data_IF_204204560058
#
_entry.id   IF_204204560058
#
_cell.length_a   1.000
_cell.length_b   1.000
_cell.length_c   1.000
_cell.angle_alpha   90.00
_cell.angle_beta   90.00
_cell.angle_gamma   90.00
#
_symmetry.space_group_name_H-M   'P 1'
#
loop_
_entity.id
_entity.type
_entity.pdbx_description
1 polymer ?
#
# COMPACT_ATOMS: atom_id res chain seq x y z
N UNK A 1 0.66 -16.48 -16.22
CA UNK A 1 1.46 -17.56 -15.03
C UNK A 1 1.53 -17.39 -14.39
N UNK A 2 0.87 -18.09 -13.33
CA UNK A 2 0.69 -17.84 -11.68
C UNK A 2 2.33 -17.95 -11.00
N UNK A 3 2.14 -16.91 -9.63
CA UNK A 3 3.50 -16.63 -9.37
C UNK A 3 3.64 -15.99 -7.89
N UNK A 4 4.24 -17.07 -7.20
CA UNK A 4 4.85 -16.43 -5.74
C UNK A 4 5.93 -15.67 -5.31
N UNK A 5 6.20 -14.54 -4.85
CA UNK A 5 7.03 -13.48 -5.33
C UNK A 5 7.26 -13.21 -3.89
N UNK A 6 8.95 -13.48 -3.55
CA UNK A 6 9.58 -13.26 -2.07
C UNK A 6 10.38 -12.39 -2.68
N UNK A 7 10.00 -10.81 -2.25
CA UNK A 7 11.39 -10.01 -2.30
C UNK A 7 12.06 -9.95 -1.67
N UNK A 8 13.28 -9.43 -2.06
CA UNK A 8 14.43 -9.74 -1.27
C UNK A 8 14.49 -7.82 -0.50
N UNK A 9 14.01 -6.95 -0.86
CA UNK A 9 13.79 -5.76 -0.34
C UNK A 9 12.78 -5.16 -1.09
N UNK A 10 12.45 -3.90 -0.59
CA UNK A 10 10.98 -3.42 -0.86
C UNK A 10 11.09 -2.96 -2.15
N UNK A 11 10.26 -3.48 -3.16
CA UNK A 11 10.09 -2.81 -4.30
C UNK A 11 9.20 -1.66 -4.63
N UNK A 12 10.07 -0.90 -5.26
CA UNK A 12 10.53 0.71 -5.25
C UNK A 12 8.94 0.95 -6.82
N UNK A 13 8.15 1.84 -6.73
CA UNK A 13 7.35 2.11 -7.51
C UNK A 13 7.62 2.99 -8.06
N UNK A 14 7.81 3.48 -9.51
CA UNK A 14 8.15 4.95 -10.13
C UNK A 14 6.70 5.02 -10.80
N UNK A 15 6.50 6.60 -11.24
CA UNK A 15 5.32 6.82 -11.65
C UNK A 15 4.68 6.62 -13.40
N UNK A 16 3.53 6.12 -13.36
CA UNK A 16 3.05 6.23 -14.56
C UNK A 16 3.35 4.62 -14.71
N UNK A 17 3.22 3.67 -13.66
CA UNK A 17 3.01 2.31 -13.92
C UNK A 17 1.48 1.67 -13.55
N UNK A 18 1.42 0.13 -14.10
CA UNK A 18 0.49 -0.75 -13.77
C UNK A 18 0.59 -1.75 -13.05
N UNK A 19 0.42 -2.25 -12.00
CA UNK A 19 0.66 -3.92 -11.86
C UNK A 19 -0.61 -4.35 -11.97
N UNK A 20 -0.37 -4.73 -12.66
CA UNK A 20 -1.82 -6.08 -13.23
C UNK A 20 -2.05 -7.73 -13.04
N UNK A 21 -2.32 -8.43 -12.34
CA UNK A 21 -2.63 -9.51 -11.93
C UNK A 21 -3.65 -10.18 -13.03
N UNK A 22 -4.18 -9.81 -13.83
CA UNK A 22 -6.00 -10.57 -14.42
C UNK A 22 -5.18 -12.03 -14.77
N UNK A 23 -5.56 -12.53 -15.09
CA UNK A 23 -5.01 -13.88 -15.61
C UNK A 23 -4.26 -14.74 -14.91
N UNK A 24 -3.95 -14.52 -14.16
CA UNK A 24 -2.79 -15.14 -12.95
C UNK A 24 -3.12 -15.36 -11.91
N UNK A 25 -2.63 -16.24 -10.97
CA UNK A 25 -2.07 -15.57 -9.09
C UNK A 25 -1.25 -15.36 -8.71
N UNK A 26 -0.71 -14.25 -8.64
CA UNK A 26 0.41 -13.73 -8.44
C UNK A 26 0.36 -13.03 -6.96
N UNK A 27 1.45 -13.48 -6.20
CA UNK A 27 1.73 -13.37 -4.48
C UNK A 27 2.56 -12.91 -4.42
N UNK A 28 3.10 -11.74 -3.79
CA UNK A 28 3.86 -10.55 -2.76
C UNK A 28 3.73 -11.42 -1.82
N UNK A 29 4.99 -11.68 -1.45
CA UNK A 29 5.13 -12.59 0.41
C UNK A 29 6.18 -12.94 0.91
N UNK A 30 5.85 -13.30 2.14
CA UNK A 30 7.21 -13.41 2.83
C UNK A 30 8.64 -12.72 2.75
N UNK A 31 8.17 -11.65 2.63
CA UNK A 31 9.54 -10.66 2.59
C UNK A 31 9.06 -8.95 2.62
N UNK A 32 9.82 -7.90 2.03
CA UNK A 32 9.15 -6.56 1.90
C UNK A 32 8.41 -6.62 0.99
N UNK A 33 7.43 -5.34 1.17
CA UNK A 33 6.72 -5.39 -0.29
C UNK A 33 6.57 -4.06 -1.12
N UNK A 34 5.71 -3.59 -1.10
CA UNK A 34 5.61 -2.42 -2.55
C UNK A 34 5.78 -1.17 -1.66
N UNK A 35 6.33 -0.26 -2.08
CA UNK A 35 6.52 0.99 -1.84
C UNK A 35 6.35 2.11 -2.92
N UNK A 36 5.48 2.93 -2.62
CA UNK A 36 5.45 4.35 -3.65
C UNK A 36 5.76 5.47 -3.00
N UNK A 37 6.90 6.02 -3.52
CA UNK A 37 7.39 7.24 -2.75
C UNK A 37 7.82 8.25 -4.50
N UNK A 38 7.26 9.32 -3.24
CA UNK A 38 6.97 10.88 -4.74
C UNK A 38 6.76 9.98 -5.82
N UNK A 39 5.73 9.32 -6.42
CA UNK A 39 5.86 9.20 -7.39
C UNK A 39 4.19 9.07 -7.61
N UNK A 40 3.49 9.13 -8.75
CA UNK A 40 2.65 9.57 -9.66
C UNK A 40 1.62 8.64 -10.46
N UNK A 41 0.17 8.57 -10.42
CA UNK A 41 -0.56 7.94 -11.72
C UNK A 41 -0.15 6.35 -11.58
N UNK A 42 -0.39 5.82 -10.47
CA UNK A 42 0.29 4.56 -10.18
C UNK A 42 -1.55 3.15 -10.15
N UNK A 43 -1.45 2.39 -10.85
CA UNK A 43 -2.20 1.00 -10.47
C UNK A 43 -1.74 -0.26 -9.73
N UNK A 44 -2.56 -0.87 -8.91
CA UNK A 44 -1.83 -1.60 -8.55
C UNK A 44 -3.33 -2.37 -8.38
N UNK A 45 -3.76 -3.39 -9.16
CA UNK A 45 -4.96 -4.39 -9.25
C UNK A 45 -4.42 -5.74 -9.38
N UNK A 46 -5.63 -6.76 -8.96
CA UNK A 46 -5.76 -8.07 -9.02
C UNK A 46 -4.47 -8.88 -8.57
N UNK A 47 -3.71 -8.46 -7.88
CA UNK A 47 -2.68 -9.06 -7.07
C UNK A 47 -2.95 -9.61 -5.32
N UNK A 48 -2.68 -10.61 -4.87
CA UNK A 48 -2.29 -10.86 -3.72
C UNK A 48 -1.00 -10.34 -2.64
N UNK A 49 -1.39 -9.89 -2.00
CA UNK A 49 -0.12 -9.10 -0.96
C UNK A 49 -0.17 -9.64 0.20
N UNK A 50 0.85 -10.49 1.28
CA UNK A 50 0.12 -10.85 2.52
C UNK A 50 1.85 -11.52 3.20
N UNK A 51 1.50 -11.58 4.16
CA UNK A 51 3.25 -12.01 5.20
C UNK A 51 3.93 -11.37 4.96
N UNK A 52 4.16 -10.32 4.69
CA UNK A 52 4.57 -8.93 4.04
C UNK A 52 5.84 -8.71 5.74
N UNK A 53 7.14 -8.47 5.80
CA UNK A 53 7.69 -8.49 6.57
C UNK A 53 8.81 -7.34 6.72
N UNK A 54 9.58 -6.98 7.49
CA UNK A 54 10.35 -5.43 7.88
C UNK A 54 11.77 -5.96 6.70
N UNK A 55 11.81 -4.87 5.83
CA UNK A 55 12.98 -5.08 4.87
C UNK A 55 14.23 -3.99 5.55
N UNK A 56 15.24 -4.97 5.36
CA UNK A 56 16.53 -4.35 5.87
C UNK A 56 16.94 -2.74 5.19
N UNK A 57 16.40 -2.52 4.36
CA UNK A 57 17.01 -1.22 3.41
C UNK A 57 18.29 -1.47 2.72
N UNK A 58 18.83 -0.35 2.37
CA UNK A 58 20.28 -0.74 1.83
C UNK A 58 20.29 -0.43 0.57
N UNK A 59 21.07 -0.51 -0.42
CA UNK A 59 20.72 -0.22 -1.83
C UNK A 59 19.58 -1.21 -2.28
N UNK A 60 18.79 -0.50 -3.20
CA UNK A 60 17.54 -0.76 -3.82
C UNK A 60 17.78 0.23 -5.28
N UNK A 61 17.57 -0.44 -6.45
CA UNK A 61 17.41 -0.17 -7.88
C UNK A 61 15.94 0.60 -7.60
N UNK A 62 15.60 1.71 -7.68
CA UNK A 62 14.01 2.39 -8.34
C UNK A 62 14.14 3.15 -9.04
N UNK A 63 14.91 2.91 -10.24
CA UNK A 63 14.88 3.73 -11.60
C UNK A 63 15.22 2.57 -12.54
N UNK A 64 15.53 2.85 -14.14
CA UNK A 64 16.23 2.07 -14.90
C UNK A 64 17.58 2.21 -14.87
N UNK A 65 17.75 3.57 -14.28
CA UNK A 65 19.64 3.59 -13.99
C UNK A 65 19.79 4.45 -13.08
N UNK A 66 18.80 4.00 -11.60
CA UNK A 66 19.44 4.78 -10.53
C UNK A 66 19.09 3.66 -9.48
N UNK A 67 19.84 3.94 -8.39
CA UNK A 67 19.96 2.80 -7.40
C UNK A 67 20.39 3.43 -6.46
N UNK A 68 19.28 4.06 -4.91
CA UNK A 68 19.36 4.91 -3.77
C UNK A 68 19.63 4.04 -2.44
N UNK A 69 19.85 4.37 -1.92
CA UNK A 69 19.98 4.31 -0.49
C UNK A 69 18.79 4.33 0.42
N UNK A 70 18.48 3.17 0.47
CA UNK A 70 16.65 3.14 1.43
C UNK A 70 17.12 2.77 2.98
N UNK A 71 16.64 3.00 3.61
CA UNK A 71 16.24 2.96 5.40
C UNK A 71 15.23 1.74 5.19
N UNK A 72 15.37 0.90 6.41
CA UNK A 72 14.92 0.07 7.22
C UNK A 72 12.82 -0.16 6.58
N UNK A 73 12.10 -1.05 6.36
CA UNK A 73 10.89 -0.66 6.51
C UNK A 73 10.20 -1.72 7.30
N UNK A 74 8.84 -1.50 7.29
CA UNK A 74 8.23 -1.58 8.94
C UNK A 74 7.36 -3.05 8.08
N UNK A 75 7.34 -3.10 6.77
CA UNK A 75 6.53 -4.83 6.29
C UNK A 75 5.06 -4.63 6.09
N UNK A 76 4.71 -2.92 5.18
CA UNK A 76 3.42 -2.75 5.10
C UNK A 76 3.41 -3.41 3.83
N UNK A 77 2.11 -3.82 3.20
CA UNK A 77 1.62 -4.47 2.48
C UNK A 77 2.05 -3.21 0.85
N UNK A 78 1.58 -2.42 1.43
CA UNK A 78 1.64 -0.90 0.33
C UNK A 78 1.96 0.09 1.44
N UNK A 79 2.98 0.31 1.31
CA UNK A 79 3.30 1.67 1.99
C UNK A 79 3.28 2.97 0.77
N UNK A 80 2.81 4.60 0.77
CA UNK A 80 2.46 5.60 0.02
C UNK A 80 3.48 6.64 0.83
N UNK A 81 4.18 6.89 -0.04
CA UNK A 81 5.16 8.05 0.90
C UNK A 81 4.76 9.21 -0.26
N UNK A 82 4.36 10.36 -0.23
CA UNK A 82 3.87 11.49 -0.79
C UNK A 82 3.21 11.33 -2.19
N UNK A 83 2.68 10.46 -2.22
CA UNK A 83 2.50 9.85 -3.56
C UNK A 83 1.12 10.04 -4.21
N UNK A 84 0.72 10.46 -5.06
CA UNK A 84 0.01 11.18 -5.79
C UNK A 84 -1.04 10.51 -6.98
N UNK A 85 -2.97 10.05 -7.18
CA UNK A 85 -2.88 9.68 -8.03
C UNK A 85 -2.54 8.15 -7.93
N UNK A 86 -3.25 7.84 -7.35
CA UNK A 86 -3.09 6.10 -6.67
C UNK A 86 -4.09 5.42 -7.16
N UNK A 87 -4.18 4.05 -7.13
CA UNK A 87 -5.77 3.27 -7.34
C UNK A 87 -4.98 2.10 -6.56
N UNK A 88 -5.27 1.55 -5.60
CA UNK A 88 -5.50 0.02 -5.44
C UNK A 88 -6.63 -0.25 -5.26
N UNK A 89 -6.52 -1.12 -6.21
CA UNK A 89 -8.36 -2.01 -6.60
C UNK A 89 -8.25 -3.37 -6.73
N UNK A 90 -9.02 -4.49 -6.49
CA UNK A 90 -9.02 -5.81 -6.25
C UNK A 90 -7.95 -6.65 -5.94
N UNK A 91 -7.27 -6.43 -4.82
CA UNK A 91 -6.36 -6.74 -4.20
C UNK A 91 -6.88 -7.58 -3.07
N UNK A 92 -6.21 -8.82 -2.82
CA UNK A 92 -6.03 -9.38 -1.33
C UNK A 92 -5.45 -9.17 -0.60
N UNK A 93 -5.10 -8.64 0.40
CA UNK A 93 -4.18 -8.19 1.56
C UNK A 93 -4.63 -8.34 2.81
N UNK A 94 -3.63 -8.99 3.88
CA UNK A 94 -3.53 -10.05 4.85
C UNK A 94 -2.09 -10.13 5.65
N UNK A 95 -2.41 -10.55 6.73
CA UNK A 95 -0.89 -10.96 7.65
C UNK A 95 -0.22 -10.20 7.54
N UNK A 96 0.44 -9.17 7.23
CA UNK A 96 1.68 -8.67 7.30
C UNK A 96 2.26 -8.16 8.56
N UNK A 97 3.44 -7.63 8.73
CA UNK A 97 3.92 -7.07 9.65
C UNK A 97 3.49 -5.74 10.67
N UNK A 98 3.45 -4.86 9.77
CA UNK A 98 2.95 -3.63 10.16
C UNK A 98 1.71 -3.22 9.50
N UNK A 99 1.45 -2.35 8.92
CA UNK A 99 -0.01 -1.88 8.09
C UNK A 99 -0.20 -3.31 6.89
N UNK A 100 -1.46 -2.81 6.06
CA UNK A 100 -2.35 -3.29 4.73
C UNK A 100 -1.59 -2.23 3.99
N UNK A 101 -2.20 -1.09 3.76
CA UNK A 101 -2.45 -0.23 3.23
C UNK A 101 -1.90 1.57 4.38
N UNK A 102 -0.95 2.11 3.90
CA UNK A 102 -0.20 2.82 4.98
C UNK A 102 -0.28 4.38 3.82
N UNK A 103 -0.83 5.08 3.73
CA UNK A 103 -0.19 6.77 2.75
C UNK A 103 -0.04 8.26 3.82
N UNK A 104 0.90 8.15 3.64
CA UNK A 104 1.41 9.60 4.63
C UNK A 104 2.08 10.64 3.79
N UNK A 105 2.60 11.75 4.52
CA UNK A 105 3.74 12.75 3.89
C UNK A 105 2.77 13.15 2.66
N UNK A 106 1.93 13.91 2.80
CA UNK A 106 1.12 14.48 1.78
C UNK A 106 0.99 13.98 0.48
N UNK A 107 0.56 12.40 0.65
CA UNK A 107 0.21 11.71 0.36
C UNK A 107 -1.41 11.83 -0.62
N UNK A 108 -1.76 12.12 -1.28
CA UNK A 108 -3.19 12.67 -2.14
C UNK A 108 -4.21 12.04 -3.13
N UNK A 109 -5.14 12.39 -4.14
CA UNK A 109 -6.05 11.61 -4.58
C UNK A 109 -6.00 9.77 -4.82
N UNK A 110 -6.16 9.33 -3.43
CA UNK A 110 -6.05 8.07 -3.50
C UNK A 110 -7.35 7.23 -3.66
N UNK A 111 -7.52 6.22 -4.59
CA UNK A 111 -8.53 5.06 -4.08
C UNK A 111 -8.24 3.95 -3.82
N UNK A 112 -9.13 3.62 -3.04
CA UNK A 112 -8.34 2.11 -2.40
C UNK A 112 -10.17 1.58 -2.42
N UNK A 113 -10.03 0.48 -3.60
CA UNK A 113 -11.49 -0.31 -3.77
C UNK A 113 -11.60 -1.52 -3.97
N UNK A 114 -12.61 -2.21 -3.69
CA UNK A 114 -12.70 -4.11 -4.50
C UNK A 114 -11.96 -4.81 -3.87
N UNK A 115 -10.85 -4.15 -2.37
CA UNK A 115 -9.97 -4.84 -2.10
C UNK A 115 -10.73 -5.75 -1.35
N UNK A 116 -9.82 -7.09 -0.89
CA UNK A 116 -10.41 -7.80 0.12
C UNK A 116 -9.14 -8.38 1.46
N UNK A 117 -10.01 -7.42 2.37
CA UNK A 117 -8.68 -7.61 3.64
C UNK A 117 -9.21 -8.41 4.77
N UNK A 118 -8.11 -9.62 5.21
CA UNK A 118 -8.59 -10.35 6.21
C UNK A 118 -7.10 -10.36 7.21
N UNK A 119 -7.72 -10.73 8.46
CA UNK A 119 -6.37 -11.80 9.17
C UNK A 119 -5.45 -10.52 9.57
N UNK A 120 -5.54 -9.35 10.44
CA UNK A 120 -4.64 -7.96 9.99
C UNK A 120 -5.33 -7.35 11.42
N UNK A 121 -4.51 -7.12 11.90
CA UNK A 121 -4.25 -5.43 12.91
C UNK A 121 -4.48 -4.44 12.84
N UNK A 122 -3.42 -4.07 12.37
CA UNK A 122 -3.41 -2.81 11.67
C UNK A 122 -3.84 -2.38 10.02
N UNK A 123 -4.78 -2.26 9.92
CA UNK A 123 -5.73 -2.13 8.33
C UNK A 123 -5.30 -0.94 7.32
N UNK A 124 -5.49 -0.24 7.54
CA UNK A 124 -4.82 1.09 6.85
C UNK A 124 -4.58 2.78 7.40
N UNK A 125 -3.61 2.84 7.58
CA UNK A 125 -3.41 4.37 8.05
C UNK A 125 -3.22 5.61 7.08
N UNK A 126 -3.76 6.57 7.30
CA UNK A 126 -4.00 7.44 6.56
C UNK A 126 -3.97 9.11 6.86
N UNK A 127 -2.39 9.39 7.23
CA UNK A 127 -1.79 10.31 7.73
C UNK A 127 -0.80 9.65 9.38
N UNK A 128 0.53 9.85 8.71
CA UNK A 128 1.23 9.23 10.40
C UNK A 128 1.56 10.26 11.53
N UNK A 129 1.49 11.34 11.75
CA UNK A 129 1.50 12.44 12.65
C UNK A 129 0.27 13.76 12.49
N UNK A 130 0.30 13.60 14.41
CA UNK A 130 -0.94 14.44 14.78
C UNK A 130 0.25 16.18 14.40
N UNK A 131 1.15 16.26 14.10
CA UNK A 131 1.45 17.89 13.83
C UNK A 131 1.92 17.37 12.32
N UNK A 132 2.13 16.78 11.23
CA UNK A 132 2.65 16.91 10.30
C UNK A 132 1.18 17.81 9.50
N UNK A 133 1.22 19.09 9.47
CA UNK A 133 0.09 19.48 8.66
C UNK A 133 -0.29 19.84 7.15
N UNK A 134 0.63 18.84 6.57
CA UNK A 134 0.82 18.73 4.92
C UNK A 134 -0.17 17.77 4.49
N UNK A 135 -0.47 16.96 5.58
CA UNK A 135 -1.42 15.60 5.30
C UNK A 135 -3.41 16.09 5.17
N UNK A 136 -3.15 17.55 5.49
CA UNK A 136 -4.63 18.24 5.38
C UNK A 136 -5.11 18.65 3.67
N UNK A 137 -3.81 18.27 2.77
CA UNK A 137 -4.55 18.37 1.74
C UNK A 137 -4.96 16.66 1.01
N UNK A 138 -4.51 15.34 1.89
CA UNK A 138 -4.84 14.34 1.53
C UNK A 138 -6.30 14.09 1.15
N UNK A 139 -6.76 13.11 0.01
CA UNK A 139 -8.06 13.17 -0.19
C UNK A 139 -7.72 11.56 -0.78
N UNK A 140 -8.47 10.71 0.23
CA UNK A 140 -8.87 9.28 -0.09
C UNK A 140 -10.56 9.21 -0.37
N UNK A 141 -10.58 8.02 -1.07
CA UNK A 141 -11.48 7.05 -1.06
C UNK A 141 -11.22 5.89 -1.22
N UNK A 142 -12.34 5.16 0.05
CA UNK A 142 -12.58 3.77 -0.08
C UNK A 142 -13.73 3.35 -0.10
N UNK A 143 -13.67 2.77 -1.12
CA UNK A 143 -15.19 2.04 -1.39
C UNK A 143 -15.13 0.66 -2.23
N UNK A 144 -16.65 0.32 -2.01
CA UNK A 144 -16.35 -1.21 -2.50
C UNK A 144 -15.72 -2.36 -1.57
N UNK A 145 -14.89 -2.24 -0.72
CA UNK A 145 -13.86 -2.97 0.41
C UNK A 145 -14.40 -4.29 1.16
N UNK A 146 -13.94 -5.29 0.95
CA UNK A 146 -14.30 -5.81 1.90
C UNK A 146 -13.51 -6.45 3.21
N UNK A 147 -13.98 -6.16 4.30
CA UNK A 147 -13.48 -5.75 5.54
C UNK A 147 -13.70 -7.20 6.24
N UNK A 148 -13.05 -8.55 5.78
CA UNK A 148 -13.69 -9.52 6.18
C UNK A 148 -13.48 -10.04 7.44
N UNK A 149 -13.25 -11.28 7.40
CA UNK A 149 -12.77 -11.89 9.32
C UNK A 149 -11.46 -11.59 9.43
N UNK A 150 -11.31 -11.30 10.68
CA UNK A 150 -10.06 -11.35 11.37
C UNK A 150 -9.25 -10.46 11.03
N UNK A 151 -10.07 -8.65 10.76
CA UNK A 151 -9.22 -7.44 10.98
C UNK A 151 -9.68 -6.91 12.70
N UNK A 152 -9.15 -5.86 13.00
CA UNK A 152 -8.99 -6.10 14.18
C UNK A 152 -9.43 -3.96 14.54
N UNK A 153 -8.12 -3.27 13.26
CA UNK A 153 -8.80 -2.18 13.66
C UNK A 153 -7.99 -1.29 12.58
N UNK A 154 -8.43 0.19 12.20
CA UNK A 154 -7.70 0.93 11.42
C UNK A 154 -8.28 0.85 10.21
N UNK A 155 -9.76 0.96 9.59
CA UNK A 155 -10.81 0.72 8.54
C UNK A 155 -11.30 2.31 8.61
N UNK A 156 -10.94 3.23 8.02
CA UNK A 156 -9.43 3.58 8.02
C UNK A 156 -8.94 4.20 9.40
N UNK A 157 -8.22 4.46 9.50
CA UNK A 157 -7.38 5.56 10.87
C UNK A 157 -6.92 6.88 10.05
N UNK A 158 -7.49 7.49 9.97
CA UNK A 158 -7.73 9.02 9.65
C UNK A 158 -6.87 10.10 10.62
N UNK A 159 -6.06 11.20 9.74
CA UNK A 159 -5.44 12.60 10.18
C UNK A 159 -5.84 13.34 9.19
N UNK A 160 -5.66 14.14 9.48
CA UNK A 160 -6.10 15.99 8.51
C UNK A 160 -7.01 16.13 7.39
N UNK A 161 -6.74 15.04 6.74
CA UNK A 161 -7.37 15.10 5.20
C UNK A 161 -8.88 15.02 5.37
N UNK A 162 -9.27 14.68 4.00
CA UNK A 162 -11.05 14.02 3.40
C UNK A 162 -10.81 13.23 3.15
N UNK A 163 -11.54 12.36 3.73
CA UNK A 163 -11.66 10.51 3.35
C UNK A 163 -13.41 10.08 3.14
N UNK A 164 -13.41 10.08 1.62
CA UNK A 164 -14.81 9.67 1.96
C UNK A 164 -15.16 7.79 1.63
N UNK A 165 -15.84 7.11 2.50
CA UNK A 165 -15.79 6.57 2.85
C UNK A 165 -17.41 5.21 2.76
N UNK A 166 -17.50 4.77 1.85
CA UNK A 166 -18.68 4.51 1.34
C UNK A 166 -18.60 3.01 1.05
N UNK A 167 -19.77 2.35 0.88
CA UNK A 167 -20.27 0.85 0.86
C UNK A 167 -19.30 -0.14 0.95
N UNK A 168 -18.67 -0.43 2.00
CA UNK A 168 -17.95 -0.94 2.22
C UNK A 168 -18.69 -2.13 3.27
N UNK A 169 -18.64 -3.23 3.18
CA UNK A 169 -19.22 -4.40 3.97
C UNK A 169 -17.68 -5.14 5.05
#
# INVERSE_FOLDING_TARGET
RDMVIRLKKELIITSFKTIDGRGASVHITDGPCIKIHYATNIIIHGINIHDCKPGSGGMIRDGPRHTGWWIPSDGDAVAIFGGSHVWIDHCSLSNCDDGLIDAIHGSTAITISNNHMTHHDKVMLLGHSDSYTQDKNMQVTIAFNHFGEGLVQRMPRCRHGYFHVVNND
#
